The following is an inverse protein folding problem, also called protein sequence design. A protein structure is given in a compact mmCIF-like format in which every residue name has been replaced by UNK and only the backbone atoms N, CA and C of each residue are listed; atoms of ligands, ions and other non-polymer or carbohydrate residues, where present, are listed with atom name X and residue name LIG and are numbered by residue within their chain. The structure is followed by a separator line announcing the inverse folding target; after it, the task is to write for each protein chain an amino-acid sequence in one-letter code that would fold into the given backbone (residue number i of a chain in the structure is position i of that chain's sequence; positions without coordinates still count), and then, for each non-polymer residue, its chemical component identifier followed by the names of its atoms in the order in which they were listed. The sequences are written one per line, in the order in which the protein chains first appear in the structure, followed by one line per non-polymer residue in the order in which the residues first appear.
data_IF_068784204718
#
_entry.id   IF_068784204718
#
_cell.length_a   1.000
_cell.length_b   1.000
_cell.length_c   1.000
_cell.angle_alpha   90.00
_cell.angle_beta   90.00
_cell.angle_gamma   90.00
#
_symmetry.space_group_name_H-M   'P 1'
#
loop_
_entity.id
_entity.type
_entity.pdbx_description
1 polymer ?
#
# COMPACT_ATOMS: atom_id res chain seq x y z
N UNK A 1 -19.58 -13.87 -39.76
CA UNK A 1 -19.05 -14.11 -38.32
C UNK A 1 -18.75 -13.25 -37.11
N UNK A 2 -19.55 -12.98 -36.09
CA UNK A 2 -18.66 -12.06 -35.25
C UNK A 2 -18.33 -12.88 -33.97
N UNK A 3 -16.93 -12.25 -33.69
CA UNK A 3 -16.06 -13.41 -33.07
C UNK A 3 -15.57 -12.50 -31.50
N UNK A 4 -15.97 -12.59 -30.75
CA UNK A 4 -15.99 -12.16 -29.32
C UNK A 4 -14.06 -12.37 -28.99
N UNK A 5 -13.21 -11.51 -29.07
CA UNK A 5 -11.60 -11.92 -28.38
C UNK A 5 -11.63 -11.35 -27.06
N UNK A 6 -11.19 -12.82 -26.44
CA UNK A 6 -11.32 -12.39 -24.47
C UNK A 6 -9.71 -11.88 -24.58
N UNK A 7 -10.38 -10.55 -23.65
CA UNK A 7 -8.91 -9.58 -23.27
C UNK A 7 -7.73 -9.76 -22.07
N UNK A 8 -6.44 -9.90 -22.45
CA UNK A 8 -5.57 -10.79 -21.81
C UNK A 8 -5.68 -9.76 -20.59
N UNK A 9 -5.62 -9.84 -19.20
CA UNK A 9 -5.58 -9.10 -18.27
C UNK A 9 -4.19 -9.77 -17.26
N UNK A 10 -3.48 -8.39 -16.77
CA UNK A 10 -2.23 -9.66 -15.52
C UNK A 10 -3.18 -9.72 -14.58
N UNK A 11 -2.48 -10.81 -14.18
CA UNK A 11 -3.12 -11.87 -13.40
C UNK A 11 -3.19 -10.99 -11.87
N UNK A 12 -3.82 -11.37 -11.15
CA UNK A 12 -3.82 -10.55 -9.71
C UNK A 12 -2.60 -11.03 -8.68
N UNK A 13 -1.43 -9.90 -8.14
CA UNK A 13 -0.18 -9.93 -7.76
C UNK A 13 0.07 -8.73 -7.55
N UNK A 14 1.63 -8.81 -6.82
CA UNK A 14 2.06 -7.69 -6.45
C UNK A 14 3.81 -8.26 -7.22
N UNK A 15 3.97 -6.65 -7.75
CA UNK A 15 4.93 -6.12 -9.54
C UNK A 15 5.68 -5.61 -8.81
N UNK A 16 6.95 -6.05 -9.13
CA UNK A 16 8.33 -5.12 -8.35
C UNK A 16 9.28 -4.88 -10.04
N UNK A 17 9.41 -3.79 -9.95
CA UNK A 17 10.24 -3.06 -11.19
C UNK A 17 11.16 -2.71 -10.96
N UNK A 18 12.27 -2.51 -11.23
CA UNK A 18 13.88 -1.64 -11.53
C UNK A 18 13.92 -0.69 -13.17
N UNK A 19 13.51 0.07 -13.12
CA UNK A 19 14.67 1.52 -13.71
C UNK A 19 15.32 2.37 -13.48
N UNK A 20 16.30 2.41 -14.58
CA UNK A 20 16.98 3.55 -14.15
C UNK A 20 16.65 5.45 -14.87
N UNK A 21 16.59 6.24 -14.38
CA UNK A 21 16.46 7.66 -14.49
C UNK A 21 17.21 7.88 -15.69
N UNK A 22 17.54 9.39 -16.09
CA UNK A 22 18.16 9.27 -17.29
C UNK A 22 19.82 9.78 -16.52
N UNK A 23 20.27 10.03 -15.82
CA UNK A 23 21.61 10.14 -14.69
C UNK A 23 21.76 8.85 -14.11
N UNK A 24 21.38 7.75 -14.97
CA UNK A 24 21.69 6.38 -14.31
C UNK A 24 21.01 5.62 -12.59
N UNK A 25 20.63 6.46 -12.44
CA UNK A 25 20.37 6.33 -10.89
C UNK A 25 18.73 5.54 -10.83
N UNK A 26 18.85 4.04 -10.14
CA UNK A 26 17.83 3.31 -9.97
C UNK A 26 16.64 3.78 -9.30
N UNK A 27 15.60 3.59 -9.97
CA UNK A 27 14.28 4.19 -9.21
C UNK A 27 13.49 2.71 -9.15
N UNK A 28 13.02 2.49 -8.49
CA UNK A 28 11.97 1.27 -7.81
C UNK A 28 10.54 1.73 -8.15
N UNK A 29 9.99 0.54 -8.21
CA UNK A 29 8.30 0.55 -8.52
C UNK A 29 7.79 -0.68 -8.18
N UNK A 30 6.27 -0.97 -7.70
CA UNK A 30 5.49 -2.02 -7.21
C UNK A 30 4.52 -1.58 -7.82
N UNK A 31 3.62 -2.50 -7.89
CA UNK A 31 2.28 -2.49 -8.38
C UNK A 31 1.14 -3.82 -7.58
N UNK A 32 0.02 -3.14 -7.01
CA UNK A 32 -0.35 -4.21 -6.76
C UNK A 32 -2.04 -4.38 -6.89
N UNK A 33 -2.04 -5.52 -7.97
CA UNK A 33 -3.08 -5.39 -8.81
C UNK A 33 -3.85 -6.76 -8.44
N UNK A 34 -5.30 -6.17 -7.89
CA UNK A 34 -6.39 -7.19 -7.61
C UNK A 34 -6.76 -7.62 -8.43
N UNK A 35 -7.91 -8.80 -8.27
CA UNK A 35 -8.35 -9.87 -9.22
C UNK A 35 -9.80 -8.48 -9.31
N UNK A 36 -10.28 -7.98 -8.36
CA UNK A 36 -11.17 -6.65 -8.74
C UNK A 36 -11.04 -5.90 -7.48
N UNK A 37 -10.66 -4.23 -7.88
CA UNK A 37 -10.48 -3.17 -6.71
C UNK A 37 -9.62 -2.76 -7.34
N UNK A 38 -9.55 -1.64 -7.05
CA UNK A 38 -8.46 -0.49 -7.45
C UNK A 38 -6.95 -1.01 -7.09
N UNK A 39 -6.12 -0.22 -8.37
CA UNK A 39 -4.95 -0.86 -8.40
C UNK A 39 -3.88 0.39 -7.32
N UNK A 40 -3.03 -0.46 -6.69
CA UNK A 40 -2.18 0.28 -6.18
C UNK A 40 -0.71 0.37 -6.78
N UNK A 41 0.16 1.44 -7.02
CA UNK A 41 1.05 1.83 -7.58
C UNK A 41 1.91 2.37 -7.00
N UNK A 42 3.29 1.90 -6.31
CA UNK A 42 4.01 2.28 -5.64
C UNK A 42 5.05 2.75 -6.53
N UNK A 43 6.20 4.55 -6.32
CA UNK A 43 7.12 4.28 -7.12
C UNK A 43 7.86 4.99 -6.28
N UNK A 44 9.06 5.23 -6.38
CA UNK A 44 10.62 5.95 -6.03
C UNK A 44 10.80 7.10 -7.00
N UNK A 45 10.50 8.30 -6.99
CA UNK A 45 11.18 9.20 -7.81
C UNK A 45 12.81 9.50 -7.65
N UNK A 46 13.10 10.28 -8.53
CA UNK A 46 14.94 10.93 -8.38
C UNK A 46 15.54 11.44 -7.46
N UNK A 47 14.45 12.28 -6.58
CA UNK A 47 14.82 12.88 -5.31
C UNK A 47 14.42 11.59 -4.24
N UNK A 48 14.38 10.53 -4.55
CA UNK A 48 14.24 9.31 -3.26
C UNK A 48 13.00 9.59 -2.56
N UNK A 49 11.97 9.96 -2.99
CA UNK A 49 10.75 10.05 -1.93
C UNK A 49 9.42 9.53 -2.79
N UNK A 50 9.21 8.58 -2.32
CA UNK A 50 8.15 7.56 -2.17
C UNK A 50 6.82 7.95 -2.47
N UNK A 51 6.27 7.66 -3.70
CA UNK A 51 4.94 8.13 -3.82
C UNK A 51 3.76 6.60 -4.12
N UNK A 52 2.46 7.04 -3.83
CA UNK A 52 1.57 5.86 -4.44
C UNK A 52 0.70 6.63 -5.11
N UNK A 53 0.29 6.12 -5.99
CA UNK A 53 -1.11 5.90 -7.09
C UNK A 53 -1.94 5.26 -6.13
N UNK A 54 -3.09 5.67 -5.92
CA UNK A 54 -4.84 5.09 -6.49
C UNK A 54 -5.46 4.85 -7.56
N UNK A 55 -5.53 3.86 -8.10
CA UNK A 55 -6.26 3.90 -9.74
C UNK A 55 -5.81 4.63 -10.92
N UNK A 56 -6.58 5.76 -10.98
CA UNK A 56 -5.53 6.38 -11.93
C UNK A 56 -5.27 7.83 -10.94
N UNK A 57 -5.37 7.93 -10.22
CA UNK A 57 -4.90 9.50 -9.11
C UNK A 57 -3.70 9.99 -9.88
N UNK A 58 -3.13 11.31 -9.19
CA UNK A 58 -2.00 11.85 -9.41
C UNK A 58 -1.14 11.15 -8.36
N UNK A 59 -0.08 10.86 -8.05
CA UNK A 59 0.65 10.65 -7.62
C UNK A 59 1.02 11.23 -5.70
N UNK A 60 1.29 10.42 -5.08
CA UNK A 60 0.93 11.77 -3.36
C UNK A 60 1.94 10.65 -2.47
N UNK A 61 2.70 11.88 -1.91
CA UNK A 61 3.54 11.00 -0.62
C UNK A 61 2.87 9.77 -0.49
N UNK A 62 3.96 8.66 0.01
CA UNK A 62 3.15 7.37 0.45
C UNK A 62 2.68 7.29 1.86
N UNK A 63 3.18 8.25 2.84
CA UNK A 63 2.93 8.71 4.51
C UNK A 63 1.04 9.20 4.17
N UNK A 64 1.18 9.97 3.18
CA UNK A 64 -0.33 10.27 3.09
C UNK A 64 -1.37 8.99 3.60
N UNK A 65 -1.28 8.14 2.47
CA UNK A 65 -2.04 7.07 2.51
C UNK A 65 -1.76 6.73 4.02
N UNK A 66 0.01 6.16 4.33
CA UNK A 66 -0.20 5.62 5.82
C UNK A 66 -0.95 6.30 6.96
N UNK A 67 -1.00 7.23 7.17
CA UNK A 67 -1.45 8.51 7.79
C UNK A 67 -3.15 8.25 8.01
N UNK A 68 -3.26 7.97 6.55
CA UNK A 68 -5.21 7.55 6.44
C UNK A 68 -5.10 6.37 6.46
N UNK A 69 -4.51 5.34 6.79
CA UNK A 69 -4.80 3.86 7.66
C UNK A 69 -4.62 3.89 8.90
N UNK A 70 -4.33 5.12 9.66
CA UNK A 70 -4.71 5.23 10.79
C UNK A 70 -3.06 5.24 11.28
N UNK A 71 -1.75 5.69 11.38
CA UNK A 71 -0.58 6.15 11.50
C UNK A 71 -0.31 7.28 11.56
N UNK A 72 -0.60 8.19 12.47
CA UNK A 72 -0.76 9.37 12.19
C UNK A 72 0.12 10.43 12.46
N UNK A 73 0.95 10.11 13.40
CA UNK A 73 2.57 11.18 13.75
C UNK A 73 3.74 10.17 12.64
N UNK A 74 4.68 10.75 12.64
CA UNK A 74 5.73 10.33 11.92
C UNK A 74 6.55 9.69 13.26
N UNK A 75 6.39 9.60 13.90
CA UNK A 75 6.94 8.91 15.35
C UNK A 75 6.53 7.18 14.88
N UNK A 76 4.89 7.68 14.72
CA UNK A 76 4.48 5.68 14.74
C UNK A 76 4.85 5.23 13.15
N UNK A 77 4.96 5.80 12.18
CA UNK A 77 5.45 5.50 10.77
C UNK A 77 7.11 5.05 11.03
N UNK A 78 7.99 5.76 11.84
CA UNK A 78 9.26 5.34 12.14
C UNK A 78 9.44 4.29 13.06
N UNK A 79 8.64 4.30 13.69
CA UNK A 79 8.48 2.68 14.58
C UNK A 79 7.97 1.56 13.78
N UNK A 80 6.78 1.54 12.94
CA UNK A 80 6.46 0.81 11.96
C UNK A 80 7.54 0.11 10.50
N UNK A 81 7.99 1.40 10.35
CA UNK A 81 9.45 0.63 8.71
C UNK A 81 10.50 1.40 9.49
N UNK A 82 10.53 1.48 10.69
CA UNK A 82 12.20 1.75 10.78
C UNK A 82 12.66 3.39 10.09
N UNK A 83 14.07 3.68 10.73
CA UNK A 83 15.07 4.45 10.40
C UNK A 83 15.78 5.22 8.61
N UNK A 84 14.58 5.22 7.59
CA UNK A 84 15.15 4.64 6.56
C UNK A 84 15.06 6.73 5.74
N UNK A 85 16.21 6.60 5.32
CA UNK A 85 16.91 8.26 4.70
C UNK A 85 15.51 8.61 3.77
N UNK A 86 14.76 7.89 3.11
CA UNK A 86 14.31 8.13 1.97
C UNK A 86 12.62 8.22 2.28
N UNK A 87 12.33 7.86 3.65
CA UNK A 87 10.90 8.27 4.56
C UNK A 87 10.84 8.90 5.17
N UNK A 88 12.27 9.46 5.47
CA UNK A 88 12.49 10.59 6.48
C UNK A 88 12.03 11.67 5.28
N UNK A 89 12.68 12.04 3.93
CA UNK A 89 12.70 13.10 2.98
C UNK A 89 11.03 12.69 2.57
N UNK A 90 10.36 11.39 2.52
CA UNK A 90 9.08 11.58 2.15
C UNK A 90 7.43 12.30 3.25
N UNK A 91 8.15 12.05 4.52
CA UNK A 91 8.04 12.81 5.15
C UNK A 91 8.17 14.17 5.34
N UNK A 92 9.41 14.63 5.10
CA UNK A 92 9.24 15.90 4.73
C UNK A 92 8.45 16.90 3.66
N UNK A 93 8.07 15.35 2.63
CA UNK A 93 7.62 16.06 1.51
C UNK A 93 6.09 16.31 2.15
N UNK A 94 5.58 15.39 2.84
CA UNK A 94 4.58 15.24 3.37
C UNK A 94 3.68 16.71 4.30
N UNK A 95 2.54 16.98 3.77
CA UNK A 95 1.80 18.17 3.91
C UNK A 95 0.68 18.11 5.61
N UNK A 96 0.60 16.75 5.61
CA UNK A 96 0.13 16.04 6.41
C UNK A 96 0.55 15.70 7.80
N UNK A 97 -0.40 15.73 8.77
CA UNK A 97 0.26 15.20 10.15
C UNK A 97 -0.43 14.43 11.08
N UNK A 98 -1.60 14.13 10.86
CA UNK A 98 -2.28 13.12 11.45
C UNK A 98 -3.27 12.95 10.34
N UNK A 99 -4.10 11.61 11.26
CA UNK A 99 -5.05 10.68 10.36
C UNK A 99 -5.96 11.60 9.44
N UNK A 100 -6.62 12.54 10.21
CA UNK A 100 -7.46 12.67 9.76
C UNK A 100 -7.04 13.59 8.48
N UNK A 101 -6.17 14.93 8.52
CA UNK A 101 -5.46 15.06 7.52
C UNK A 101 -5.05 14.28 5.99
N UNK A 102 -4.50 13.34 6.51
CA UNK A 102 -4.67 11.98 5.67
C UNK A 102 -5.48 11.54 4.44
N UNK A 103 -6.37 11.29 5.64
CA UNK A 103 -7.63 10.75 5.21
C UNK A 103 -8.33 11.89 4.27
N UNK A 104 -8.55 13.38 4.29
CA UNK A 104 -9.03 14.35 3.68
C UNK A 104 -8.17 14.65 3.02
N UNK A 105 -6.72 14.66 2.54
CA UNK A 105 -6.38 15.14 1.46
C UNK A 105 -6.23 13.66 0.43
N UNK A 106 -6.37 12.30 0.72
CA UNK A 106 -6.95 11.23 -0.24
C UNK A 106 -8.18 11.35 -0.74
N UNK A 107 -9.59 12.00 0.01
CA UNK A 107 -10.66 12.06 -0.28
C UNK A 107 -10.58 12.85 -1.54
N UNK A 108 -9.80 14.30 -1.11
CA UNK A 108 -10.04 15.73 -2.10
C UNK A 108 -9.44 15.43 -3.54
N UNK A 109 -8.28 14.10 -3.43
CA UNK A 109 -7.59 13.55 -4.76
C UNK A 109 -8.72 12.47 -5.37
N UNK A 110 -9.06 11.27 -4.79
CA UNK A 110 -10.14 10.45 -5.16
C UNK A 110 -11.47 11.60 -5.88
N UNK A 111 -11.89 12.05 -5.41
CA UNK A 111 -13.34 12.94 -5.23
C UNK A 111 -13.42 14.74 -5.66
N UNK A 112 -12.47 14.95 -6.43
CA UNK A 112 -12.16 16.23 -6.89
C UNK A 112 -13.47 16.61 -6.71
N UNK A 113 -13.64 18.15 -6.32
CA UNK A 113 -14.77 19.04 -6.45
C UNK A 113 -16.72 18.23 -5.62
N UNK A 114 -16.04 17.58 -4.37
CA UNK A 114 -16.94 16.96 -3.55
C UNK A 114 -15.99 17.81 -1.87
N UNK A 115 -17.01 18.96 -1.09
CA UNK A 115 -16.58 18.74 -0.03
C UNK A 115 -16.02 18.05 0.91
N UNK A 116 -14.82 17.67 1.38
CA UNK A 116 -14.40 16.86 2.03
C UNK A 116 -14.90 16.69 3.68
N UNK A 117 -15.03 15.30 4.25
CA UNK A 117 -15.49 15.19 5.88
C UNK A 117 -15.01 14.02 5.82
N UNK A 118 -13.95 13.97 7.59
CA UNK A 118 -13.42 12.81 8.09
C UNK A 118 -14.31 11.47 7.64
N UNK A 119 -15.60 11.25 8.05
CA UNK A 119 -16.44 10.58 7.98
C UNK A 119 -16.20 9.77 6.17
N UNK A 120 -16.66 10.92 5.41
CA UNK A 120 -17.17 10.51 4.46
C UNK A 120 -15.39 9.87 3.62
N UNK A 121 -14.62 10.15 4.24
CA UNK A 121 -12.78 10.19 3.26
C UNK A 121 -12.49 8.48 4.05
N UNK A 122 -12.59 8.34 5.57
CA UNK A 122 -13.01 6.90 5.81
C UNK A 122 -13.84 6.01 5.28
N UNK A 123 -14.97 6.34 5.18
CA UNK A 123 -15.98 5.47 4.57
C UNK A 123 -15.54 4.85 2.95
N UNK A 124 -14.75 5.93 2.47
CA UNK A 124 -14.04 6.27 0.75
C UNK A 124 -13.22 4.62 1.07
N UNK A 125 -12.12 5.10 1.97
CA UNK A 125 -11.09 4.08 2.18
C UNK A 125 -11.67 3.03 2.51
N UNK A 126 -12.30 2.66 3.25
CA UNK A 126 -12.66 1.28 3.86
C UNK A 126 -13.53 0.55 2.63
N UNK A 127 -13.89 0.91 2.22
CA UNK A 127 -14.66 0.58 0.99
C UNK A 127 -13.98 0.43 -0.07
N UNK A 128 -12.77 1.05 -0.58
CA UNK A 128 -12.26 0.89 -1.20
C UNK A 128 -11.29 -0.24 -1.47
N UNK A 129 -10.87 -0.21 -0.15
CA UNK A 129 -9.54 -1.97 0.08
C UNK A 129 -9.69 -2.78 1.41
N UNK A 130 -10.99 -2.29 1.71
CA UNK A 130 -11.19 -3.36 2.85
C UNK A 130 -12.59 -3.82 2.74
N UNK A 131 -13.97 -3.48 1.98
CA UNK A 131 -14.92 -4.22 1.41
C UNK A 131 -15.02 -5.19 0.36
N UNK A 132 -14.48 -6.99 1.19
CA UNK A 132 -14.91 -8.04 0.38
C UNK A 132 -15.47 -7.76 -1.11
N UNK A 133 -17.09 -7.21 -0.75
CA UNK A 133 -17.62 -7.23 -1.82
C UNK A 133 -16.82 -6.43 -2.99
N UNK A 134 -16.26 -5.07 -2.95
CA UNK A 134 -15.32 -4.23 -3.75
C UNK A 134 -14.03 -4.55 -4.33
N UNK A 135 -13.53 -5.13 -3.41
CA UNK A 135 -11.60 -5.54 -3.22
C UNK A 135 -11.56 -7.00 -2.58
N UNK A 136 -11.10 -7.40 -3.80
CA UNK A 136 -10.49 -9.15 -3.71
C UNK A 136 -9.35 -8.93 -4.77
N UNK A 137 -8.39 -9.93 -3.81
CA UNK A 137 -6.91 -10.93 -4.59
C UNK A 137 -7.57 -12.05 -5.26
N UNK A 138 -8.78 -12.80 -4.95
CA UNK A 138 -8.99 -14.00 -5.55
C UNK A 138 -7.71 -15.06 -4.61
N UNK A 139 -7.71 -16.25 -4.85
CA UNK A 139 -7.01 -17.16 -4.55
C UNK A 139 -5.84 -17.02 -5.57
N UNK A 140 -5.67 -16.74 -6.89
CA UNK A 140 -4.41 -16.44 -7.32
C UNK A 140 -3.73 -15.72 -6.93
N UNK A 141 -4.17 -14.35 -6.23
CA UNK A 141 -3.31 -12.86 -5.82
C UNK A 141 -3.31 -13.38 -4.85
N UNK A 142 -3.90 -14.15 -3.72
CA UNK A 142 -3.06 -14.52 -2.09
C UNK A 142 -1.91 -15.83 -2.26
N UNK A 143 -2.35 -16.75 -3.06
CA UNK A 143 -1.20 -17.39 -3.30
C UNK A 143 0.53 -16.22 -3.96
N UNK A 144 -0.23 -15.83 -5.20
CA UNK A 144 1.21 -15.33 -5.65
C UNK A 144 1.88 -13.92 -4.60
N UNK A 145 0.71 -13.14 -3.35
CA UNK A 145 1.38 -12.48 -2.39
C UNK A 145 2.40 -13.27 -1.15
N UNK A 146 1.58 -14.60 -1.12
CA UNK A 146 2.24 -15.16 0.03
C UNK A 146 3.58 -15.83 -0.28
N UNK A 147 3.75 -15.79 -1.78
CA UNK A 147 5.49 -16.42 -2.23
C UNK A 147 5.78 -14.96 -1.87
N UNK A 148 5.59 -14.08 -2.73
CA UNK A 148 6.54 -13.31 -2.64
C UNK A 148 7.27 -12.26 -1.43
N UNK A 149 5.52 -11.97 -0.88
CA UNK A 149 5.82 -11.65 0.91
C UNK A 149 5.62 -12.60 1.96
N UNK A 150 6.38 -13.72 1.64
CA UNK A 150 6.62 -14.51 2.36
C UNK A 150 6.20 -14.23 3.51
N UNK A 151 5.46 -14.91 4.93
CA UNK A 151 5.37 -14.23 6.37
C UNK A 151 6.44 -14.75 7.04
N UNK A 152 7.09 -15.84 6.95
CA UNK A 152 8.36 -16.50 7.24
C UNK A 152 9.37 -15.62 7.15
N UNK A 153 9.60 -15.09 5.78
CA UNK A 153 10.48 -14.27 5.73
C UNK A 153 10.51 -13.08 6.56
N UNK A 154 8.88 -12.51 6.71
CA UNK A 154 9.35 -11.19 7.19
C UNK A 154 9.09 -11.69 9.03
N UNK A 155 9.03 -12.67 9.48
CA UNK A 155 9.58 -13.20 10.74
C UNK A 155 10.41 -13.15 11.54
N UNK A 156 11.31 -13.87 10.45
CA UNK A 156 13.20 -14.47 10.61
C UNK A 156 13.96 -13.56 11.16
N UNK A 157 14.04 -13.26 11.98
CA UNK A 157 15.17 -12.26 13.16
C UNK A 157 14.05 -11.15 14.00
N UNK A 158 12.87 -11.23 14.13
CA UNK A 158 12.25 -10.83 14.95
C UNK A 158 11.55 -11.24 15.93
N UNK A 159 11.66 -10.95 17.60
CA UNK A 159 11.01 -11.35 18.52
C UNK A 159 9.25 -11.17 18.85
N UNK A 160 9.26 -12.77 18.89
CA UNK A 160 7.76 -12.74 19.38
C UNK A 160 7.29 -11.71 20.40
N UNK A 161 5.72 -11.12 19.91
CA UNK A 161 5.24 -10.54 21.13
C UNK A 161 4.91 -11.13 22.44
N UNK A 162 4.74 -12.58 21.91
CA UNK A 162 4.15 -13.18 23.26
C UNK A 162 4.59 -14.75 23.33
N UNK A 163 4.47 -15.26 23.97
CA UNK A 163 5.19 -16.71 23.83
C UNK A 163 3.75 -17.65 23.38
N UNK A 164 4.60 -18.17 22.23
CA UNK A 164 4.11 -19.20 21.67
C UNK A 164 3.94 -20.49 21.79
N UNK A 165 2.54 -21.20 21.95
CA UNK A 165 2.25 -22.20 22.46
C UNK A 165 1.14 -23.37 21.50
N UNK A 166 2.01 -24.57 21.19
CA UNK A 166 1.09 -25.51 20.20
C UNK A 166 -0.40 -25.32 20.87
N UNK A 167 -1.25 -25.05 19.80
CA UNK A 167 -2.42 -25.41 20.66
C UNK A 167 -3.16 -26.40 20.74
N UNK A 168 -2.32 -28.22 20.07
CA UNK A 168 -3.11 -29.06 20.16
C UNK A 168 -2.17 -30.09 21.31
N UNK A 169 -1.03 -29.30 21.63
CA UNK A 169 0.37 -30.00 22.86
C UNK A 169 0.47 -29.14 23.80
N UNK A 170 -0.05 -27.58 23.63
CA UNK A 170 0.51 -26.59 25.03
C UNK A 170 1.94 -26.68 25.34
N UNK A 171 2.77 -27.26 24.72
CA UNK A 171 4.03 -26.79 24.80
C UNK A 171 4.91 -25.95 24.14
N UNK A 172 5.30 -25.50 25.03
CA UNK A 172 6.36 -23.84 24.04
C UNK A 172 6.72 -24.17 22.66
N UNK A 173 6.58 -23.31 21.92
CA UNK A 173 7.54 -23.66 20.04
C UNK A 173 8.64 -22.42 20.59
#
# INVERSE_FOLDING_TARGET
ERVIVSQLVRAPSVYFAEKFDKIGKKLYSSQVIPNRGAWLEYETDSNEIFHVKIDKMRKTPITVLIRSLGFGTDAEITELFGEDERLMKTMEKDTTKTVEEGLLEIYRKLRPGEPPTVESAKSLITNLFFDPKRYDLARVGRYKFNKKLRLSARIVGHVSADTLVNPETGELI
#
